data_IF_758904902018
#
_entry.id   IF_758904902018
#
_cell.length_a   1.000
_cell.length_b   1.000
_cell.length_c   1.000
_cell.angle_alpha   90.00
_cell.angle_beta   90.00
_cell.angle_gamma   90.00
#
_symmetry.space_group_name_H-M   'P 1'
#
loop_
_entity.id
_entity.type
_entity.pdbx_description
1 polymer ?
#
# COMPACT_ATOMS: atom_id res chain seq x y z
N UNK A 1 -24.93 -6.82 -65.29
CA UNK A 1 -24.28 -7.59 -65.49
C UNK A 1 -23.13 -7.85 -64.45
N UNK A 2 -22.73 -8.57 -64.07
CA UNK A 2 -22.43 -9.09 -62.86
C UNK A 2 -20.92 -9.20 -62.96
N UNK A 3 -19.94 -8.43 -61.96
CA UNK A 3 -18.49 -9.07 -61.64
C UNK A 3 -18.11 -9.15 -60.62
N UNK A 4 -18.12 -10.41 -60.10
CA UNK A 4 -17.77 -10.69 -58.68
C UNK A 4 -16.44 -10.74 -58.19
N UNK A 5 -15.73 -10.17 -57.91
CA UNK A 5 -14.36 -10.21 -57.75
C UNK A 5 -14.02 -11.09 -56.34
N UNK A 6 -13.68 -11.86 -56.53
CA UNK A 6 -13.12 -13.19 -56.25
C UNK A 6 -11.98 -12.44 -55.14
N UNK A 7 -12.12 -11.92 -53.81
CA UNK A 7 -10.97 -11.89 -53.12
C UNK A 7 -10.54 -13.40 -52.40
N UNK A 8 -9.12 -13.85 -52.81
CA UNK A 8 -8.84 -14.73 -52.64
C UNK A 8 -8.42 -14.18 -51.00
N UNK A 9 -8.73 -14.46 -50.06
CA UNK A 9 -7.71 -14.82 -48.76
C UNK A 9 -6.15 -15.66 -48.81
N UNK A 10 -5.37 -14.77 -48.92
CA UNK A 10 -3.93 -14.99 -48.29
C UNK A 10 -3.71 -15.96 -47.08
N UNK A 11 -3.80 -16.96 -47.35
CA UNK A 11 -3.98 -18.05 -46.10
C UNK A 11 -2.20 -18.16 -46.06
N UNK A 12 -2.31 -17.83 -44.27
CA UNK A 12 -0.91 -18.71 -43.76
C UNK A 12 -0.11 -19.51 -44.35
N UNK A 13 -1.27 -20.74 -44.60
CA UNK A 13 -0.10 -22.06 -45.05
C UNK A 13 0.25 -21.26 -46.15
N UNK A 14 -0.28 -21.05 -46.83
CA UNK A 14 0.33 -20.97 -48.74
C UNK A 14 1.34 -19.97 -48.42
N UNK A 15 1.71 -19.06 -47.48
CA UNK A 15 3.00 -18.30 -47.51
C UNK A 15 3.73 -18.92 -46.90
N UNK A 16 3.90 -19.70 -45.45
CA UNK A 16 4.69 -20.95 -45.31
C UNK A 16 5.29 -22.26 -46.14
N UNK A 17 4.49 -22.33 -47.31
CA UNK A 17 4.66 -23.48 -48.82
C UNK A 17 5.49 -23.06 -49.03
N UNK A 18 5.40 -21.46 -49.45
CA UNK A 18 6.62 -20.84 -50.35
C UNK A 18 7.48 -20.38 -49.83
N UNK A 19 7.60 -20.33 -48.50
CA UNK A 19 8.92 -20.11 -47.47
C UNK A 19 9.41 -21.37 -47.50
N UNK A 20 8.98 -22.63 -47.49
CA UNK A 20 9.60 -23.95 -46.99
C UNK A 20 10.20 -24.47 -48.31
N UNK A 21 9.71 -23.89 -49.74
CA UNK A 21 10.13 -24.01 -51.08
C UNK A 21 11.22 -23.37 -51.85
N UNK A 22 11.17 -22.05 -50.57
CA UNK A 22 12.33 -20.99 -51.49
C UNK A 22 13.83 -21.61 -51.01
N UNK A 23 14.35 -22.85 -50.16
CA UNK A 23 15.38 -22.94 -49.68
C UNK A 23 15.87 -22.05 -48.77
N UNK A 24 15.12 -21.21 -48.21
CA UNK A 24 15.85 -20.10 -46.99
C UNK A 24 15.28 -20.92 -45.84
N UNK A 25 16.30 -20.90 -44.90
CA UNK A 25 16.21 -21.16 -43.63
C UNK A 25 15.47 -19.92 -43.06
N UNK A 26 14.29 -20.13 -42.31
CA UNK A 26 13.38 -18.92 -41.12
C UNK A 26 14.78 -19.09 -40.53
N UNK A 27 15.61 -17.64 -40.41
CA UNK A 27 16.14 -17.69 -38.97
C UNK A 27 15.41 -17.50 -38.02
N UNK A 28 15.46 -18.35 -36.72
CA UNK A 28 14.35 -18.36 -35.63
C UNK A 28 14.97 -17.08 -35.01
N UNK A 29 13.99 -16.65 -34.69
CA UNK A 29 13.92 -15.61 -34.18
C UNK A 29 14.20 -16.21 -32.57
N UNK A 30 15.42 -15.99 -32.42
CA UNK A 30 15.66 -16.68 -30.19
C UNK A 30 15.60 -15.29 -29.79
N UNK A 31 15.22 -15.62 -27.98
CA UNK A 31 15.43 -15.01 -27.27
C UNK A 31 15.72 -13.39 -26.79
N UNK A 32 16.81 -13.60 -27.69
CA UNK A 32 17.75 -12.26 -27.47
C UNK A 32 16.86 -11.33 -28.39
N UNK A 33 15.73 -10.64 -29.15
CA UNK A 33 15.60 -9.49 -29.84
C UNK A 33 14.45 -9.03 -29.52
N UNK A 34 14.12 -9.47 -27.79
CA UNK A 34 12.79 -8.64 -26.69
C UNK A 34 13.92 -8.28 -26.30
N UNK A 35 14.29 -7.06 -26.15
CA UNK A 35 14.80 -6.05 -25.57
C UNK A 35 15.75 -6.51 -24.25
N UNK A 36 16.67 -5.43 -23.83
CA UNK A 36 18.45 -5.96 -23.27
C UNK A 36 17.77 -6.69 -21.66
N UNK A 37 16.80 -7.25 -21.60
CA UNK A 37 16.56 -8.13 -20.13
C UNK A 37 17.11 -9.71 -20.10
N UNK A 38 17.37 -10.36 -21.51
CA UNK A 38 17.71 -11.42 -21.56
C UNK A 38 19.31 -11.65 -21.58
N UNK A 39 20.04 -10.91 -22.25
CA UNK A 39 21.02 -10.95 -21.87
C UNK A 39 21.83 -11.07 -20.62
N UNK A 40 21.97 -10.49 -19.70
CA UNK A 40 22.31 -10.31 -18.24
C UNK A 40 21.40 -10.99 -16.78
N UNK A 41 20.86 -11.85 -17.62
CA UNK A 41 20.26 -12.27 -15.76
C UNK A 41 20.45 -14.03 -16.10
N UNK A 42 21.37 -14.61 -16.73
CA UNK A 42 21.61 -16.11 -16.24
C UNK A 42 23.13 -15.65 -16.51
N UNK A 43 23.79 -15.78 -15.44
CA UNK A 43 24.61 -16.46 -15.90
C UNK A 43 24.95 -17.63 -15.95
N UNK A 44 25.73 -18.31 -16.91
CA UNK A 44 25.42 -19.82 -17.61
C UNK A 44 24.05 -19.92 -18.39
N UNK A 45 24.05 -19.21 -19.53
CA UNK A 45 23.04 -20.01 -20.58
C UNK A 45 23.53 -20.65 -21.44
N UNK A 46 22.77 -21.66 -21.06
CA UNK A 46 23.11 -22.72 -22.15
C UNK A 46 22.45 -22.76 -23.79
N UNK A 47 22.33 -22.49 -24.53
CA UNK A 47 21.81 -22.62 -25.84
C UNK A 47 21.04 -23.78 -25.81
N UNK A 48 21.76 -24.93 -25.38
CA UNK A 48 20.12 -26.19 -24.73
C UNK A 48 18.94 -25.62 -24.43
N UNK A 49 18.95 -24.63 -23.49
CA UNK A 49 17.91 -24.11 -22.47
C UNK A 49 16.89 -23.35 -23.59
N UNK A 50 17.23 -23.05 -24.90
CA UNK A 50 16.23 -22.42 -25.59
C UNK A 50 14.99 -23.90 -26.56
N UNK A 51 15.68 -24.77 -26.55
CA UNK A 51 15.28 -26.45 -26.73
C UNK A 51 14.52 -27.02 -26.29
N UNK A 52 12.90 -26.51 -25.97
CA UNK A 52 11.94 -27.67 -25.30
C UNK A 52 10.58 -27.47 -26.38
N UNK A 53 9.89 -28.00 -26.00
CA UNK A 53 8.26 -28.25 -26.57
C UNK A 53 7.70 -26.91 -27.07
N UNK A 54 7.51 -27.22 -28.60
CA UNK A 54 6.71 -25.71 -29.43
C UNK A 54 5.67 -25.50 -29.05
N UNK A 55 4.91 -25.89 -28.48
CA UNK A 55 4.12 -25.47 -27.64
C UNK A 55 4.09 -24.38 -26.37
N UNK A 56 4.71 -24.61 -25.41
CA UNK A 56 5.72 -24.07 -24.50
C UNK A 56 5.97 -22.37 -25.27
N UNK A 57 6.71 -22.34 -25.77
CA UNK A 57 7.11 -21.85 -26.68
C UNK A 57 6.48 -20.81 -27.53
N UNK A 58 5.23 -21.14 -28.02
CA UNK A 58 4.25 -20.22 -28.33
C UNK A 58 3.90 -19.31 -27.83
N UNK A 59 3.03 -20.41 -26.17
CA UNK A 59 2.73 -20.17 -25.27
C UNK A 59 3.51 -18.21 -24.54
N UNK A 60 4.88 -18.84 -23.98
CA UNK A 60 5.88 -17.68 -23.50
C UNK A 60 5.78 -16.94 -24.37
N UNK A 61 5.70 -16.84 -25.91
CA UNK A 61 5.72 -15.86 -26.85
C UNK A 61 4.43 -14.91 -26.92
N UNK A 62 3.09 -15.68 -26.34
CA UNK A 62 1.99 -14.86 -26.11
C UNK A 62 1.85 -14.20 -25.05
N UNK A 63 2.51 -14.35 -23.84
CA UNK A 63 2.68 -14.08 -22.26
C UNK A 63 3.42 -12.69 -22.46
N UNK A 64 4.66 -12.63 -23.57
CA UNK A 64 5.26 -11.44 -23.91
C UNK A 64 4.68 -10.49 -24.14
N UNK A 65 3.50 -10.38 -25.16
CA UNK A 65 2.62 -9.57 -25.95
C UNK A 65 2.06 -8.35 -25.33
N UNK A 66 1.97 -7.39 -25.85
CA UNK A 66 1.47 -6.14 -25.11
C UNK A 66 0.00 -6.17 -24.78
N UNK A 67 -0.80 -6.84 -25.83
CA UNK A 67 -2.01 -6.96 -25.60
C UNK A 67 -2.02 -8.24 -24.59
N UNK A 68 -3.44 -7.32 -23.27
CA UNK A 68 -3.64 -8.64 -22.31
C UNK A 68 -4.59 -9.51 -22.51
N UNK A 69 -5.33 -10.08 -23.34
CA UNK A 69 -6.03 -10.95 -24.19
C UNK A 69 -4.85 -11.75 -24.46
N UNK A 70 -4.14 -11.40 -25.29
CA UNK A 70 -3.19 -12.45 -25.83
C UNK A 70 -2.24 -12.80 -24.97
N UNK A 71 -1.90 -11.99 -23.81
CA UNK A 71 -1.00 -12.13 -22.74
C UNK A 71 -1.71 -13.51 -21.84
N UNK A 72 -2.86 -13.16 -21.55
CA UNK A 72 -3.82 -14.29 -20.77
C UNK A 72 -4.18 -15.54 -21.02
N UNK A 73 -4.28 -15.31 -22.68
CA UNK A 73 -4.68 -16.76 -23.34
C UNK A 73 -2.82 -17.51 -23.50
N UNK A 74 -1.82 -17.08 -23.45
CA UNK A 74 -0.64 -17.14 -23.18
C UNK A 74 -0.31 -18.32 -22.07
N UNK A 75 -0.86 -17.57 -20.69
CA UNK A 75 -1.30 -18.00 -19.32
C UNK A 75 -1.44 -19.43 -18.94
N UNK A 76 -3.22 -19.67 -19.60
CA UNK A 76 -4.18 -20.58 -19.62
C UNK A 76 -3.55 -21.98 -20.37
N UNK A 77 -3.01 -21.38 -21.90
CA UNK A 77 -2.57 -22.43 -22.23
C UNK A 77 -1.15 -23.17 -21.52
N UNK A 78 -0.40 -22.30 -21.53
CA UNK A 78 0.84 -22.33 -20.16
C UNK A 78 0.79 -23.51 -19.54
N UNK A 79 -0.15 -23.14 -18.83
CA UNK A 79 -0.99 -23.78 -17.09
C UNK A 79 -1.32 -25.51 -17.77
N UNK A 80 -1.79 -25.35 -18.98
CA UNK A 80 -2.73 -26.70 -19.67
C UNK A 80 -1.56 -27.47 -20.26
N UNK A 81 -0.02 -27.02 -20.52
CA UNK A 81 1.09 -27.85 -21.36
C UNK A 81 1.82 -28.31 -20.14
N UNK A 82 2.18 -27.67 -19.20
CA UNK A 82 3.34 -28.00 -18.16
C UNK A 82 2.82 -29.83 -17.26
N UNK A 83 1.92 -30.19 -17.13
CA UNK A 83 1.37 -30.96 -17.46
C UNK A 83 1.98 -32.19 -17.87
N UNK A 84 1.59 -32.11 -19.13
CA UNK A 84 2.19 -33.02 -20.42
C UNK A 84 3.06 -33.16 -21.21
N UNK A 85 3.63 -31.94 -20.72
CA UNK A 85 5.19 -32.28 -21.70
C UNK A 85 6.50 -32.67 -20.95
N UNK A 86 7.63 -33.40 -20.76
CA UNK A 86 8.58 -33.90 -20.41
C UNK A 86 8.97 -33.44 -18.80
N UNK A 87 9.40 -33.81 -18.18
CA UNK A 87 10.27 -33.21 -16.60
C UNK A 87 11.34 -32.00 -17.44
N UNK A 88 11.76 -32.12 -18.44
CA UNK A 88 13.00 -31.54 -19.25
C UNK A 88 12.65 -30.25 -19.75
N UNK A 89 11.64 -30.44 -20.45
CA UNK A 89 11.06 -29.44 -21.36
C UNK A 89 10.49 -28.19 -20.22
N UNK A 90 9.56 -28.97 -19.11
CA UNK A 90 9.29 -28.02 -18.09
C UNK A 90 10.33 -27.30 -17.17
N UNK A 91 11.50 -28.23 -17.02
CA UNK A 91 12.78 -27.24 -16.83
C UNK A 91 13.32 -25.98 -17.10
N UNK A 92 13.59 -26.50 -18.51
CA UNK A 92 13.90 -25.69 -19.75
C UNK A 92 13.20 -24.51 -19.44
N UNK A 93 11.52 -24.60 -19.98
CA UNK A 93 11.03 -23.38 -20.31
C UNK A 93 10.74 -22.64 -18.50
N UNK A 94 11.05 -23.56 -17.46
CA UNK A 94 10.84 -22.46 -16.48
C UNK A 94 12.24 -21.86 -16.16
N UNK A 95 12.65 -21.52 -16.72
CA UNK A 95 14.27 -20.63 -16.51
C UNK A 95 13.50 -19.82 -17.30
N UNK A 96 12.63 -19.62 -18.61
CA UNK A 96 12.23 -18.49 -19.04
C UNK A 96 11.00 -17.59 -18.47
N UNK A 97 10.38 -18.32 -17.38
CA UNK A 97 8.99 -18.16 -16.86
C UNK A 97 9.72 -17.51 -15.63
N UNK A 98 11.00 -17.87 -14.66
CA UNK A 98 11.30 -17.13 -13.98
C UNK A 98 11.73 -15.74 -13.91
N UNK A 99 11.96 -15.33 -15.30
CA UNK A 99 12.60 -13.83 -15.74
C UNK A 99 11.60 -12.94 -16.17
N UNK A 100 9.91 -13.64 -16.48
CA UNK A 100 9.07 -12.77 -16.93
C UNK A 100 8.39 -12.70 -15.41
N UNK A 101 8.13 -13.61 -14.60
CA UNK A 101 7.34 -13.80 -13.17
C UNK A 101 7.48 -11.95 -12.86
N UNK A 102 8.52 -11.89 -12.16
CA UNK A 102 8.15 -10.69 -11.66
C UNK A 102 7.36 -9.39 -12.14
N UNK A 103 7.97 -9.71 -13.98
CA UNK A 103 7.04 -8.44 -14.82
C UNK A 103 5.26 -8.62 -14.50
N UNK A 104 5.07 -9.85 -14.60
CA UNK A 104 3.86 -10.80 -14.72
C UNK A 104 2.76 -9.92 -12.95
N UNK A 105 3.84 -10.69 -12.32
CA UNK A 105 3.38 -10.21 -10.74
C UNK A 105 2.66 -8.58 -10.52
N UNK A 106 3.28 -7.85 -11.26
CA UNK A 106 2.82 -6.66 -11.33
C UNK A 106 2.22 -5.98 -12.11
N UNK A 107 1.61 -6.86 -13.35
CA UNK A 107 0.91 -6.57 -14.05
C UNK A 107 -0.36 -5.70 -13.99
N UNK A 108 -1.09 -4.66 -14.54
CA UNK A 108 -2.17 -4.49 -14.57
C UNK A 108 -3.16 -4.89 -14.17
N UNK A 109 -3.46 -5.78 -15.02
CA UNK A 109 -4.83 -7.00 -15.02
C UNK A 109 -4.73 -7.63 -13.68
N UNK A 110 -5.80 -7.80 -12.84
CA UNK A 110 -5.25 -8.74 -11.57
C UNK A 110 -5.54 -10.00 -12.22
N UNK A 111 -6.62 -10.51 -13.31
CA UNK A 111 -6.80 -11.71 -14.12
C UNK A 111 -5.05 -12.52 -14.98
N UNK A 112 -4.22 -11.82 -15.17
CA UNK A 112 -3.01 -12.09 -15.31
C UNK A 112 -1.99 -12.35 -14.12
N UNK A 113 -2.15 -11.45 -13.19
CA UNK A 113 -1.16 -11.59 -11.85
C UNK A 113 -1.55 -12.70 -11.23
N UNK A 114 -3.14 -13.31 -11.20
CA UNK A 114 -3.65 -14.52 -11.02
C UNK A 114 -3.35 -15.83 -11.51
N UNK A 115 -3.17 -15.32 -12.62
CA UNK A 115 -2.84 -16.93 -13.94
C UNK A 115 -1.40 -16.83 -13.92
N UNK A 116 -0.51 -16.02 -13.65
CA UNK A 116 0.86 -16.48 -13.60
C UNK A 116 1.49 -16.97 -12.03
N UNK A 117 0.56 -16.50 -10.72
CA UNK A 117 0.82 -17.43 -10.11
C UNK A 117 0.24 -19.09 -10.23
N UNK A 118 -1.04 -18.95 -10.89
CA UNK A 118 -1.22 -20.53 -11.06
C UNK A 118 -0.13 -21.41 -12.03
N UNK A 119 0.26 -20.62 -12.84
CA UNK A 119 1.44 -21.02 -13.85
C UNK A 119 2.59 -21.34 -12.84
N UNK A 120 2.88 -20.70 -12.05
CA UNK A 120 4.08 -20.59 -11.17
C UNK A 120 3.73 -22.05 -9.94
N UNK A 121 2.65 -22.19 -9.77
CA UNK A 121 2.38 -23.21 -8.73
C UNK A 121 2.34 -24.89 -9.74
N UNK A 122 1.89 -24.14 -10.99
CA UNK A 122 2.09 -25.62 -11.79
C UNK A 122 3.55 -26.00 -11.86
N UNK A 123 4.75 -24.87 -12.05
CA UNK A 123 6.36 -25.55 -12.04
C UNK A 123 6.44 -26.10 -11.32
N UNK A 124 6.05 -25.66 -9.73
CA UNK A 124 6.66 -25.53 -8.67
C UNK A 124 6.52 -27.23 -8.07
N UNK A 125 5.04 -27.57 -8.60
CA UNK A 125 4.42 -28.85 -8.26
C UNK A 125 5.50 -29.78 -9.06
N UNK A 126 5.26 -29.62 -10.32
CA UNK A 126 5.75 -30.33 -11.46
C UNK A 126 7.19 -30.67 -11.36
N UNK A 127 8.07 -29.49 -10.75
CA UNK A 127 9.72 -29.51 -10.67
C UNK A 127 9.90 -30.17 -9.34
N UNK A 128 9.09 -29.68 -8.13
CA UNK A 128 9.66 -30.26 -6.94
C UNK A 128 11.15 -29.51 -6.53
N UNK A 129 11.92 -30.07 -5.76
CA UNK A 129 12.96 -29.63 -5.97
C UNK A 129 14.24 -29.43 -6.78
N UNK A 130 13.88 -29.28 -7.84
CA UNK A 130 14.47 -28.94 -9.26
C UNK A 130 14.03 -27.04 -9.16
N UNK A 131 13.33 -26.78 -8.82
CA UNK A 131 12.37 -25.67 -8.85
C UNK A 131 13.55 -24.82 -7.67
N UNK A 132 13.87 -25.10 -6.45
CA UNK A 132 14.85 -24.54 -5.16
C UNK A 132 15.53 -23.49 -5.95
N UNK A 133 16.15 -23.25 -6.72
CA UNK A 133 17.44 -22.72 -7.42
C UNK A 133 16.66 -21.14 -7.22
N UNK A 134 15.72 -20.72 -8.57
CA UNK A 134 14.58 -20.19 -8.79
C UNK A 134 13.77 -19.58 -7.70
N UNK A 135 13.57 -19.92 -6.58
CA UNK A 135 12.67 -19.44 -5.55
C UNK A 135 12.90 -18.23 -5.35
N UNK A 136 13.91 -18.01 -4.80
CA UNK A 136 14.47 -16.46 -4.36
C UNK A 136 14.45 -15.56 -5.53
N UNK A 137 13.53 -15.65 -6.59
CA UNK A 137 13.64 -14.97 -7.62
C UNK A 137 12.48 -14.58 -7.83
N UNK A 138 11.38 -15.15 -7.30
CA UNK A 138 9.95 -15.28 -7.81
C UNK A 138 9.16 -15.66 -6.08
N UNK A 139 9.26 -15.94 -5.12
CA UNK A 139 8.59 -16.35 -4.10
C UNK A 139 8.24 -14.98 -2.93
N UNK A 140 9.63 -13.89 -3.23
CA UNK A 140 9.14 -12.30 -2.66
C UNK A 140 8.29 -11.61 -3.23
N UNK A 141 7.94 -11.65 -5.05
CA UNK A 141 6.30 -11.22 -5.79
C UNK A 141 5.36 -12.09 -4.94
N UNK A 142 5.61 -13.43 -5.01
CA UNK A 142 4.22 -13.96 -4.53
C UNK A 142 3.71 -13.37 -2.74
N UNK A 143 4.80 -13.59 -2.09
CA UNK A 143 4.25 -13.16 -0.66
C UNK A 143 3.68 -11.68 -0.85
N UNK A 144 4.31 -10.70 -1.83
CA UNK A 144 3.57 -9.74 -1.45
C UNK A 144 1.93 -9.82 -2.32
N UNK A 145 2.18 -10.61 -3.32
CA UNK A 145 0.70 -10.39 -3.61
C UNK A 145 0.06 -10.91 -2.97
N UNK A 146 -0.17 -11.66 -1.24
CA UNK A 146 -0.71 -11.64 -0.39
C UNK A 146 -1.79 -10.32 0.00
N UNK A 147 -0.99 -9.25 0.07
CA UNK A 147 -1.48 -8.02 0.01
C UNK A 147 -2.32 -7.08 -1.26
N UNK A 148 -2.26 -7.87 -2.17
CA UNK A 148 -3.12 -6.75 -3.66
C UNK A 148 -4.37 -6.36 -3.04
N UNK A 149 -4.79 -5.73 -4.32
CA UNK A 149 -6.75 -4.90 -4.03
C UNK A 149 -7.18 -5.64 -4.02
N UNK A 150 -6.65 -6.89 -5.04
CA UNK A 150 -8.23 -7.98 -5.62
C UNK A 150 -7.98 -9.18 -4.84
N UNK A 151 -9.31 -9.62 -4.18
CA UNK A 151 -9.71 -10.72 -3.82
C UNK A 151 -8.78 -11.80 -4.53
N UNK A 152 -9.40 -12.10 -5.32
CA UNK A 152 -8.64 -13.35 -6.41
C UNK A 152 -7.19 -13.54 -6.18
N UNK A 153 -6.49 -12.71 -6.41
CA UNK A 153 -5.25 -12.63 -6.43
C UNK A 153 -4.30 -12.92 -4.70
N UNK A 154 -4.78 -12.17 -3.87
CA UNK A 154 -4.46 -12.63 -2.60
C UNK A 154 -5.15 -14.25 -2.42
N UNK A 155 -5.94 -14.43 -2.65
CA UNK A 155 -6.29 -16.21 -2.22
C UNK A 155 -5.57 -16.83 -3.33
N UNK A 156 -5.31 -16.84 -4.50
CA UNK A 156 -4.53 -17.69 -5.45
C UNK A 156 -3.66 -18.07 -5.13
N UNK A 157 -2.71 -16.50 -4.25
CA UNK A 157 -1.21 -16.69 -3.47
C UNK A 157 -1.11 -17.06 -2.65
N UNK A 158 -2.19 -17.29 -1.71
CA UNK A 158 -2.19 -17.69 -0.25
C UNK A 158 -2.34 -19.58 -0.91
N UNK A 159 -3.58 -20.01 -1.65
CA UNK A 159 -3.62 -21.41 -2.10
C UNK A 159 -2.33 -21.64 -2.51
N UNK A 160 -1.69 -20.82 -3.43
CA UNK A 160 -0.40 -21.78 -3.89
C UNK A 160 0.97 -21.96 -3.18
N UNK A 161 0.51 -20.92 -2.39
CA UNK A 161 1.98 -21.05 -1.31
C UNK A 161 1.72 -22.45 -0.38
N UNK A 162 0.44 -22.17 0.05
CA UNK A 162 -0.20 -23.81 0.81
C UNK A 162 0.20 -24.68 0.24
N UNK A 163 -0.23 -24.62 -1.30
CA UNK A 163 -0.32 -26.16 -2.09
C UNK A 163 1.33 -26.71 -2.03
N UNK A 164 2.08 -25.83 -2.34
CA UNK A 164 3.24 -25.88 -2.82
C UNK A 164 4.08 -26.57 -1.68
N UNK A 165 3.69 -25.49 -0.46
CA UNK A 165 4.64 -25.75 0.71
C UNK A 165 4.28 -25.95 2.19
N UNK A 166 3.43 -27.49 2.37
CA UNK A 166 2.52 -27.53 3.11
C UNK A 166 2.71 -27.82 4.63
N UNK A 167 2.23 -27.57 5.21
CA UNK A 167 2.43 -27.77 6.89
C UNK A 167 3.50 -26.84 7.24
N UNK A 168 4.40 -27.17 8.11
CA UNK A 168 5.85 -26.40 8.41
C UNK A 168 6.59 -25.77 7.42
N UNK A 169 6.71 -26.56 6.38
CA UNK A 169 7.10 -25.75 5.28
C UNK A 169 6.67 -24.17 4.92
N UNK A 170 5.88 -24.16 4.91
CA UNK A 170 4.97 -22.69 5.20
C UNK A 170 5.41 -21.75 5.64
N UNK A 171 5.44 -22.01 7.15
CA UNK A 171 6.36 -21.30 8.21
C UNK A 171 7.85 -20.70 7.58
N UNK A 172 8.23 -21.78 7.59
CA UNK A 172 9.80 -21.66 6.79
C UNK A 172 9.84 -21.03 5.24
N UNK A 173 9.08 -20.77 4.74
CA UNK A 173 8.98 -19.88 3.58
C UNK A 173 8.95 -18.45 3.89
N UNK A 174 7.86 -18.26 4.57
CA UNK A 174 7.31 -17.10 5.20
C UNK A 174 8.52 -16.71 5.83
N UNK A 175 8.98 -17.31 6.62
CA UNK A 175 10.28 -16.82 7.87
C UNK A 175 11.73 -16.45 6.38
N UNK A 176 11.60 -17.68 5.40
CA UNK A 176 13.06 -17.08 4.72
C UNK A 176 13.06 -16.10 3.93
N UNK A 177 11.46 -15.50 3.54
CA UNK A 177 11.70 -14.68 2.52
C UNK A 177 11.30 -13.02 3.02
N UNK A 178 11.34 -13.44 4.70
CA UNK A 178 10.68 -12.26 5.42
C UNK A 178 11.67 -10.82 4.82
N UNK A 179 12.74 -11.03 4.54
CA UNK A 179 13.79 -9.98 4.55
C UNK A 179 13.88 -9.70 3.02
N UNK A 180 13.98 -10.13 2.52
CA UNK A 180 14.08 -10.23 0.48
C UNK A 180 12.41 -9.72 -0.16
N UNK A 181 11.35 -9.55 1.01
CA UNK A 181 9.88 -9.34 0.67
C UNK A 181 10.23 -7.92 1.05
N UNK A 182 10.49 -7.56 1.84
CA UNK A 182 10.98 -6.25 2.74
C UNK A 182 11.36 -5.28 1.96
N UNK A 183 12.72 -5.53 1.66
CA UNK A 183 13.73 -4.87 0.71
C UNK A 183 12.92 -4.45 -0.66
N UNK A 184 12.15 -5.55 -1.24
CA UNK A 184 11.22 -5.16 -2.34
C UNK A 184 10.31 -3.85 -2.26
N UNK A 185 9.50 -4.48 -1.19
CA UNK A 185 8.76 -3.35 -0.40
C UNK A 185 9.09 -1.78 -0.10
N UNK A 186 10.30 -1.57 0.36
CA UNK A 186 10.88 -0.71 0.76
C UNK A 186 11.28 0.30 -0.55
N UNK A 187 11.62 -0.63 -1.78
CA UNK A 187 12.14 -0.03 -3.38
C UNK A 187 10.79 0.49 -3.76
N UNK A 188 9.85 -0.40 -3.47
CA UNK A 188 8.14 0.22 -4.35
C UNK A 188 8.13 1.49 -3.53
N UNK A 189 8.00 1.83 -2.27
CA UNK A 189 7.71 2.88 -1.78
C UNK A 189 8.48 3.87 -1.92
N UNK A 190 9.93 3.87 -2.32
CA UNK A 190 10.77 4.62 -2.39
C UNK A 190 11.12 5.16 -3.87
N UNK A 191 10.32 4.65 -4.57
CA UNK A 191 10.58 4.81 -6.28
C UNK A 191 11.59 4.17 -7.06
N UNK A 192 12.19 3.26 -6.35
CA UNK A 192 13.39 2.70 -6.76
C UNK A 192 13.70 1.69 -6.97
N UNK A 193 12.15 1.15 -7.69
CA UNK A 193 12.56 -0.33 -7.83
C UNK A 193 12.24 -0.46 -9.81
N UNK A 194 13.15 -1.14 -10.30
CA UNK A 194 13.03 -1.16 -11.70
C UNK A 194 11.56 -1.34 -12.44
N UNK A 195 10.58 -2.01 -11.55
CA UNK A 195 9.26 -2.65 -11.86
C UNK A 195 8.28 -1.56 -11.86
N UNK A 196 9.04 -0.73 -11.52
CA UNK A 196 7.28 0.67 -11.63
C UNK A 196 7.45 1.63 -12.91
N UNK A 197 8.69 1.39 -13.82
CA UNK A 197 8.44 1.67 -14.79
C UNK A 197 8.32 1.16 -16.12
N UNK A 198 7.64 1.46 -17.06
CA UNK A 198 7.35 0.92 -18.53
C UNK A 198 6.15 -0.14 -18.06
N UNK A 199 5.67 -0.22 -17.15
CA UNK A 199 4.72 -1.52 -16.91
C UNK A 199 3.37 -1.79 -18.05
N UNK A 200 2.84 -3.19 -17.80
CA UNK A 200 2.46 -3.73 -18.97
C UNK A 200 0.92 -3.67 -18.41
N UNK A 201 0.06 -2.84 -19.47
CA UNK A 201 -1.58 -2.86 -19.20
C UNK A 201 -1.69 -1.05 -19.86
N UNK A 202 -2.85 -0.88 -18.71
CA UNK A 202 -3.42 0.91 -19.19
C UNK A 202 -3.05 1.41 -18.10
N UNK A 203 -2.87 1.16 -16.98
CA UNK A 203 -2.12 2.02 -15.66
C UNK A 203 -1.07 2.44 -15.77
N UNK A 204 -1.35 3.79 -15.79
CA UNK A 204 -0.39 4.91 -16.06
C UNK A 204 0.86 4.62 -14.24
N UNK A 205 1.67 5.15 -14.81
CA UNK A 205 3.22 5.28 -13.54
C UNK A 205 2.76 5.03 -12.20
N UNK A 206 2.00 6.64 -12.07
CA UNK A 206 1.58 6.89 -10.78
C UNK A 206 0.29 5.60 -10.21
N UNK A 207 -0.29 5.56 -11.25
CA UNK A 207 -1.41 4.60 -10.67
C UNK A 207 -0.94 3.31 -10.26
N UNK A 208 0.01 2.76 -10.62
CA UNK A 208 1.11 1.65 -10.70
C UNK A 208 2.04 1.85 -9.50
N UNK A 209 2.46 3.30 -9.27
CA UNK A 209 3.25 3.42 -8.10
C UNK A 209 2.69 3.24 -6.83
N UNK A 210 1.30 3.78 -6.77
CA UNK A 210 0.42 3.67 -5.60
C UNK A 210 -0.36 2.20 -5.39
N UNK A 211 -0.51 1.68 -6.14
CA UNK A 211 -0.74 0.44 -6.01
C UNK A 211 0.02 -0.75 -5.26
N UNK A 212 1.42 -0.20 -5.89
CA UNK A 212 2.70 -1.44 -5.28
C UNK A 212 2.84 -0.77 -3.96
N UNK A 213 2.82 0.18 -4.01
CA UNK A 213 3.08 0.96 -2.51
C UNK A 213 2.22 0.73 -1.36
N UNK A 214 1.02 0.11 -1.80
CA UNK A 214 -0.45 0.24 -0.88
C UNK A 214 0.17 -1.23 -0.10
N UNK A 215 0.76 -2.04 -1.31
CA UNK A 215 0.43 -3.18 -1.23
C UNK A 215 2.22 -3.82 -0.47
N UNK A 216 3.18 -2.84 -0.95
CA UNK A 216 4.18 -3.00 0.09
C UNK A 216 3.62 -2.04 1.61
N UNK A 217 2.98 -1.19 1.44
CA UNK A 217 2.70 -0.76 3.57
C UNK A 217 2.19 -1.82 3.75
N UNK A 218 1.04 -2.44 3.41
CA UNK A 218 0.62 -3.42 3.66
C UNK A 218 0.87 -4.77 4.23
N UNK A 219 2.33 -5.21 3.56
CA UNK A 219 2.88 -6.29 4.22
C UNK A 219 4.10 -5.56 5.18
N UNK A 220 4.54 -4.56 5.29
CA UNK A 220 5.12 -3.94 6.32
C UNK A 220 4.24 -4.13 7.23
N UNK A 221 2.95 -3.60 7.32
CA UNK A 221 2.28 -3.59 8.77
C UNK A 221 1.82 -4.91 9.61
N UNK A 222 1.79 -5.79 8.31
CA UNK A 222 1.88 -7.22 8.85
C UNK A 222 3.18 -7.62 9.14
N UNK A 223 4.23 -7.84 9.25
CA UNK A 223 5.98 -8.55 9.44
C UNK A 223 5.57 -7.53 10.67
N UNK A 224 5.41 -6.27 11.15
CA UNK A 224 5.03 -5.56 12.16
C UNK A 224 4.70 -5.85 13.65
N UNK A 225 3.81 -6.76 13.11
CA UNK A 225 3.30 -7.64 14.77
C UNK A 225 4.03 -8.88 14.76
N UNK A 226 4.95 -9.71 14.46
CA UNK A 226 5.83 -10.73 13.69
C UNK A 226 7.68 -10.37 14.98
N UNK A 227 7.83 -11.15 15.35
CA UNK A 227 9.19 -11.26 15.23
C UNK A 227 10.04 -11.01 14.50
N UNK A 228 10.69 -10.01 14.35
CA UNK A 228 11.43 -9.77 13.37
C UNK A 228 13.14 -8.87 14.07
N UNK A 229 13.87 -9.25 12.93
CA UNK A 229 15.42 -9.07 13.13
C UNK A 229 15.58 -7.57 13.11
N UNK A 230 16.66 -7.34 14.23
CA UNK A 230 17.18 -5.54 14.30
C UNK A 230 17.30 -5.15 13.19
N UNK A 231 18.40 -5.69 12.07
CA UNK A 231 18.35 -5.13 9.93
C UNK A 231 16.98 -4.96 10.10
N UNK A 232 16.33 -5.51 9.65
CA UNK A 232 14.79 -5.60 9.18
C UNK A 232 13.88 -4.72 9.61
N UNK A 233 14.57 -4.16 11.09
CA UNK A 233 13.37 -3.50 11.85
C UNK A 233 14.56 -1.75 11.26
N UNK A 234 15.81 -1.86 11.53
CA UNK A 234 16.43 -0.80 10.76
C UNK A 234 15.96 -0.34 9.48
N UNK A 235 16.45 -1.45 8.75
CA UNK A 235 15.95 -0.22 7.41
C UNK A 235 14.16 -0.52 7.01
N UNK A 236 13.27 -0.48 7.86
CA UNK A 236 12.08 -0.05 7.88
C UNK A 236 12.15 1.50 8.71
N UNK A 237 13.41 1.55 9.62
CA UNK A 237 12.88 2.72 10.33
C UNK A 237 13.91 3.85 9.67
N UNK A 238 14.89 3.28 8.72
CA UNK A 238 15.38 3.94 7.43
C UNK A 238 14.76 4.74 6.25
N UNK A 239 13.99 4.29 6.10
CA UNK A 239 12.77 4.83 5.20
C UNK A 239 11.68 5.91 5.58
N UNK A 240 11.81 6.16 7.06
CA UNK A 240 10.84 7.34 7.21
C UNK A 240 11.74 8.71 7.90
N UNK A 241 13.54 8.16 7.69
CA UNK A 241 14.38 9.22 7.50
C UNK A 241 14.79 9.81 6.61
N UNK A 242 14.00 9.28 5.02
CA UNK A 242 14.29 9.70 3.78
C UNK A 242 13.15 11.03 3.74
N UNK A 243 13.39 11.43 1.85
CA UNK A 243 12.24 12.17 1.26
C UNK A 243 10.77 11.38 1.57
N UNK A 244 10.77 9.73 1.07
CA UNK A 244 9.72 9.18 0.19
C UNK A 244 8.41 9.39 1.04
N UNK A 245 8.16 9.11 2.37
CA UNK A 245 7.22 8.87 2.94
C UNK A 245 6.46 10.25 3.07
N UNK A 246 6.92 11.05 3.24
CA UNK A 246 5.98 12.32 2.83
C UNK A 246 5.38 12.23 1.51
N UNK A 247 5.92 11.61 -0.13
CA UNK A 247 4.41 11.76 -0.71
C UNK A 247 3.76 10.53 -0.35
N UNK A 248 3.85 9.77 0.37
CA UNK A 248 2.77 8.41 0.59
C UNK A 248 1.84 8.83 1.30
N UNK A 249 2.45 10.12 1.99
CA UNK A 249 1.21 10.57 3.53
C UNK A 249 0.65 12.40 3.08
N UNK A 250 1.20 12.71 2.19
CA UNK A 250 0.83 14.12 1.88
C UNK A 250 -0.85 14.33 1.28
N UNK A 251 -1.24 15.27 1.29
CA UNK A 251 -2.93 15.66 0.84
C UNK A 251 -3.43 15.36 -0.23
N UNK A 252 -2.11 15.33 -1.07
CA UNK A 252 -2.40 14.93 -2.93
C UNK A 252 -2.28 13.58 -2.91
N UNK A 253 -1.75 12.42 -1.90
CA UNK A 253 -1.65 11.24 -2.01
C UNK A 253 -3.20 10.29 -2.29
N UNK A 254 -2.98 9.08 -2.47
CA UNK A 254 -4.25 8.39 -2.74
C UNK A 254 -4.96 8.06 -1.27
N UNK A 255 -6.05 8.03 -1.02
CA UNK A 255 -6.73 8.39 0.32
C UNK A 255 -6.41 6.36 1.16
N UNK A 256 -5.99 5.44 0.39
CA UNK A 256 -5.99 4.33 0.77
C UNK A 256 -4.53 4.27 1.28
N UNK A 257 -3.41 4.77 0.48
CA UNK A 257 -2.73 5.03 1.12
C UNK A 257 -1.54 5.78 2.13
N UNK A 258 -2.42 6.99 1.84
CA UNK A 258 -2.62 8.21 3.52
C UNK A 258 -2.66 7.38 4.74
N UNK A 259 -3.88 6.58 4.80
CA UNK A 259 -4.37 5.66 6.04
C UNK A 259 -3.65 4.60 6.35
N UNK A 260 -3.03 3.95 5.36
CA UNK A 260 -1.92 2.72 5.17
C UNK A 260 -0.95 3.36 6.01
N UNK A 261 -0.44 4.09 5.56
CA UNK A 261 0.92 4.88 5.96
C UNK A 261 0.79 5.44 7.92
N UNK A 262 -0.55 5.41 7.89
CA UNK A 262 -0.61 6.11 9.44
C UNK A 262 -0.92 4.96 10.47
N UNK A 263 -1.61 3.97 9.70
CA UNK A 263 -1.30 2.85 10.38
C UNK A 263 -0.42 2.14 10.52
N UNK A 264 0.40 2.27 9.29
CA UNK A 264 2.00 1.39 9.61
C UNK A 264 3.04 2.19 10.27
N UNK A 265 2.80 3.87 10.58
CA UNK A 265 3.17 4.37 11.90
C UNK A 265 2.69 4.08 12.78
N UNK A 266 1.61 3.95 13.40
CA UNK A 266 1.09 3.44 14.92
C UNK A 266 1.43 2.31 15.20
N UNK A 267 1.93 1.34 14.30
CA UNK A 267 2.56 0.35 14.58
C UNK A 267 3.96 0.28 14.70
N UNK A 268 4.44 0.64 13.94
CA UNK A 268 6.03 1.10 14.43
C UNK A 268 6.24 1.68 15.54
N UNK A 269 5.14 2.57 16.09
CA UNK A 269 5.42 3.42 17.79
C UNK A 269 5.63 1.88 18.46
N UNK A 270 4.78 0.95 17.97
CA UNK A 270 4.93 -0.51 19.31
C UNK A 270 5.89 -1.43 19.17
N UNK A 271 7.46 -0.98 18.06
CA UNK A 271 8.87 -1.43 18.26
C UNK A 271 9.28 -0.80 19.20
N UNK A 272 10.55 -1.58 19.78
CA UNK A 272 11.53 -0.66 20.35
C UNK A 272 12.24 0.28 19.84
N UNK A 273 12.46 1.70 19.87
CA UNK A 273 13.33 2.53 19.16
C UNK A 273 12.36 3.04 18.10
N UNK A 274 11.06 2.48 17.85
CA UNK A 274 10.27 3.20 16.58
C UNK A 274 9.65 4.53 17.01
N UNK A 275 9.36 5.27 18.27
CA UNK A 275 9.16 6.77 18.61
C UNK A 275 10.20 7.53 17.78
N UNK A 276 11.59 6.93 17.98
CA UNK A 276 12.24 7.53 17.55
C UNK A 276 12.62 7.69 16.18
N UNK A 277 12.23 7.01 15.23
CA UNK A 277 12.06 6.70 13.90
C UNK A 277 11.14 7.87 13.71
N UNK A 278 9.61 7.52 14.17
CA UNK A 278 8.92 7.92 13.34
C UNK A 278 8.65 9.64 13.86
N UNK A 279 8.85 10.20 14.93
CA UNK A 279 9.27 11.67 15.51
C UNK A 279 9.73 12.32 14.65
N UNK A 280 10.88 11.98 14.22
CA UNK A 280 12.09 12.75 13.42
C UNK A 280 11.39 12.56 11.69
N UNK A 281 10.32 12.41 11.09
CA UNK A 281 9.78 11.73 10.55
C UNK A 281 8.60 12.97 9.83
N UNK A 282 7.58 13.34 9.00
CA UNK A 282 6.71 14.18 8.14
C UNK A 282 5.48 13.26 8.86
N UNK A 283 5.45 12.26 9.90
CA UNK A 283 4.00 11.54 9.68
C UNK A 283 3.33 12.64 11.13
N UNK A 284 4.09 12.76 12.32
CA UNK A 284 3.13 13.58 12.79
C UNK A 284 2.65 15.09 12.63
N UNK A 285 3.13 15.87 11.62
CA UNK A 285 2.58 16.84 11.10
C UNK A 285 1.66 16.46 10.34
N UNK A 286 1.40 14.95 9.36
CA UNK A 286 0.73 14.55 8.48
C UNK A 286 -0.66 13.92 8.99
N UNK A 287 -0.46 13.66 10.49
CA UNK A 287 -1.62 13.44 11.30
C UNK A 287 -2.59 14.00 11.59
N UNK A 288 -2.12 15.70 11.98
CA UNK A 288 -2.92 16.82 12.49
C UNK A 288 -3.48 17.36 11.27
N UNK A 289 -2.50 17.37 10.26
CA UNK A 289 -3.14 18.17 8.87
C UNK A 289 -4.51 16.87 8.42
N UNK A 290 -4.50 15.22 8.34
CA UNK A 290 -5.55 14.47 8.07
C UNK A 290 -6.61 14.09 9.05
N UNK A 291 -6.47 14.77 10.27
CA UNK A 291 -7.93 14.99 11.16
C UNK A 291 -9.09 15.24 10.65
N UNK A 292 -8.89 16.29 9.65
CA UNK A 292 -10.99 16.93 9.15
C UNK A 292 -10.55 15.97 7.48
N UNK A 293 -10.23 14.66 7.47
CA UNK A 293 -10.49 14.60 6.17
C UNK A 293 -11.63 14.10 5.77
N UNK A 294 -11.63 13.98 4.55
CA UNK A 294 -13.53 13.47 4.33
C UNK A 294 -13.62 11.80 4.16
N UNK A 295 -12.61 11.39 3.93
CA UNK A 295 -12.33 9.67 4.16
C UNK A 295 -12.35 9.29 5.44
N UNK A 296 -12.90 8.33 5.64
CA UNK A 296 -13.14 8.01 7.33
C UNK A 296 -12.06 7.35 7.55
N UNK A 297 -11.32 6.45 6.58
CA UNK A 297 -9.97 6.11 7.43
C UNK A 297 -8.75 6.75 7.58
N UNK A 298 -8.95 7.36 6.53
CA UNK A 298 -7.50 8.53 6.79
C UNK A 298 -7.66 9.55 8.05
N UNK A 299 -8.85 10.11 8.81
CA UNK A 299 -9.52 10.72 9.63
C UNK A 299 -9.08 10.17 11.35
N UNK A 300 -9.99 8.49 10.29
CA UNK A 300 -9.47 8.08 12.22
C UNK A 300 -8.16 7.32 12.14
N UNK A 301 -7.12 6.82 11.21
CA UNK A 301 -5.77 6.22 11.28
C UNK A 301 -5.11 8.03 11.79
N UNK A 302 -5.17 9.09 11.48
CA UNK A 302 -4.95 10.28 11.85
C UNK A 302 -5.23 10.42 13.24
N UNK A 303 -6.17 9.99 13.50
CA UNK A 303 -6.72 10.74 15.04
C UNK A 303 -6.59 9.07 15.92
N UNK A 304 -5.90 8.05 15.56
CA UNK A 304 -5.39 7.39 16.41
C UNK A 304 -3.98 7.43 16.38
N UNK A 305 -3.28 7.74 15.66
CA UNK A 305 -1.78 7.60 15.96
C UNK A 305 -1.74 9.15 16.84
N UNK A 306 -2.62 10.24 16.35
CA UNK A 306 -2.45 11.73 17.57
C UNK A 306 -2.59 11.05 18.69
N UNK A 307 -3.60 10.45 19.12
CA UNK A 307 -3.81 9.97 20.67
C UNK A 307 -3.00 9.12 21.16
N UNK A 308 -1.91 8.36 20.04
CA UNK A 308 -0.97 7.72 20.52
C UNK A 308 -0.06 8.13 20.93
N UNK A 309 0.48 9.37 20.61
CA UNK A 309 1.03 10.17 20.83
C UNK A 309 1.04 10.93 21.76
N UNK A 310 -0.09 10.95 22.20
CA UNK A 310 -0.47 12.06 23.85
C UNK A 310 -0.52 11.23 24.81
N UNK A 311 -0.58 9.93 24.59
CA UNK A 311 -0.42 8.51 25.55
C UNK A 311 0.71 8.50 25.83
N UNK A 312 1.70 8.66 25.09
CA UNK A 312 2.98 8.32 25.14
C UNK A 312 3.86 9.72 25.86
N UNK A 313 3.13 10.32 25.75
CA UNK A 313 3.79 11.95 26.09
C UNK A 313 5.30 12.58 25.04
N UNK A 314 4.82 12.24 23.96
CA UNK A 314 5.75 12.45 23.04
C UNK A 314 5.30 13.66 22.02
N UNK A 315 3.94 13.71 22.10
CA UNK A 315 3.54 14.94 21.13
C UNK A 315 4.15 16.35 20.65
N UNK A 316 4.69 17.03 22.01
CA UNK A 316 5.33 18.43 21.70
C UNK A 316 6.95 18.10 21.73
N UNK A 317 7.26 17.29 21.35
CA UNK A 317 8.43 16.55 21.13
C UNK A 317 8.96 17.22 19.60
N UNK A 318 8.24 17.33 18.92
CA UNK A 318 7.92 17.38 17.68
C UNK A 318 7.24 18.53 17.06
N UNK A 319 6.31 18.67 17.55
CA UNK A 319 5.11 19.50 17.40
C UNK A 319 5.03 20.69 17.61
N UNK A 320 5.00 21.93 17.38
CA UNK A 320 4.55 23.27 17.98
C UNK A 320 3.46 23.23 18.72
N UNK A 321 3.67 23.79 20.13
CA UNK A 321 2.11 23.88 20.90
C UNK A 321 1.09 24.85 20.48
N UNK A 322 1.66 26.00 19.88
CA UNK A 322 0.62 27.13 19.37
C UNK A 322 0.59 26.82 17.61
N UNK A 323 1.06 27.41 17.46
CA UNK A 323 1.82 27.03 15.74
C UNK A 323 0.76 25.99 15.16
N UNK A 324 1.05 24.80 15.65
CA UNK A 324 0.87 23.34 14.86
C UNK A 324 -0.70 22.54 15.69
N UNK A 325 -0.10 22.60 16.51
CA UNK A 325 -1.60 21.71 17.82
C UNK A 325 -2.64 22.51 18.27
N UNK A 326 -2.64 23.60 18.61
CA UNK A 326 -3.82 24.49 19.39
C UNK A 326 -4.24 24.99 18.20
N UNK A 327 -3.66 25.60 17.23
CA UNK A 327 -4.24 26.31 15.83
C UNK A 327 -5.25 25.18 14.94
N UNK A 328 -3.91 24.00 14.95
CA UNK A 328 -5.25 22.87 14.34
C UNK A 328 -6.37 22.03 15.21
N UNK A 329 -6.14 22.46 16.40
CA UNK A 329 -7.49 21.98 17.23
C UNK A 329 -8.78 22.66 16.92
N UNK A 330 -8.27 24.07 17.16
CA UNK A 330 -9.20 25.46 16.48
C UNK A 330 -10.23 24.81 15.39
N UNK A 331 -8.99 24.62 14.47
CA UNK A 331 -9.28 24.85 12.76
C UNK A 331 -10.69 23.48 12.80
N UNK A 332 -10.36 22.46 13.27
CA UNK A 332 -10.90 21.24 12.88
C UNK A 332 -12.33 21.43 13.92
N UNK A 333 -12.26 21.54 14.94
CA UNK A 333 -13.45 21.96 15.99
C UNK A 333 -14.52 22.94 15.03
N UNK A 334 -13.82 23.86 14.48
CA UNK A 334 -14.52 24.86 13.61
C UNK A 334 -15.28 23.96 12.42
N UNK A 335 -14.53 23.04 11.52
CA UNK A 335 -15.13 22.18 10.96
C UNK A 335 -16.01 21.35 11.06
N UNK A 336 -17.10 21.77 11.04
CA UNK A 336 -18.46 21.10 11.47
C UNK A 336 -19.16 19.86 10.59
N UNK A 337 -18.42 18.75 10.01
CA UNK A 337 -18.24 17.68 9.20
C UNK A 337 -18.40 16.26 9.79
N UNK A 338 -18.85 15.27 9.18
CA UNK A 338 -18.75 13.98 9.16
C UNK A 338 -17.82 13.17 9.44
N UNK A 339 -16.78 13.75 9.69
CA UNK A 339 -15.04 13.35 10.01
C UNK A 339 -15.14 13.31 11.91
N UNK A 340 -16.46 13.57 11.90
CA UNK A 340 -16.22 13.87 13.83
C UNK A 340 -16.43 12.61 14.65
N UNK A 341 -17.25 11.87 13.88
CA UNK A 341 -17.42 10.17 14.18
C UNK A 341 -16.12 9.55 14.30
N UNK A 342 -15.14 9.85 13.89
CA UNK A 342 -13.47 9.46 14.25
C UNK A 342 -12.60 10.28 14.90
N UNK A 343 -12.75 11.34 15.05
CA UNK A 343 -11.83 12.25 15.67
C UNK A 343 -12.35 12.95 17.77
N UNK A 344 -13.65 12.61 17.72
CA UNK A 344 -14.54 13.01 18.89
C UNK A 344 -13.61 12.45 19.77
N UNK A 345 -12.68 11.62 20.27
CA UNK A 345 -11.97 10.59 21.39
C UNK A 345 -10.86 11.35 21.17
N UNK A 346 -10.07 11.77 20.40
CA UNK A 346 -8.74 12.86 20.66
C UNK A 346 -8.77 14.46 21.08
N UNK A 347 -9.76 15.22 20.64
CA UNK A 347 -9.88 16.44 20.99
C UNK A 347 -9.59 16.81 22.34
N UNK A 348 -10.37 15.87 23.16
CA UNK A 348 -10.63 16.13 24.83
C UNK A 348 -9.11 16.13 25.56
N UNK A 349 -8.79 14.62 24.89
CA UNK A 349 -7.19 14.60 25.52
C UNK A 349 -6.26 15.30 24.71
N UNK A 350 -6.02 16.22 23.56
CA UNK A 350 -5.27 17.22 22.87
C UNK A 350 -4.89 18.17 23.51
N UNK A 351 -6.42 18.85 24.32
CA UNK A 351 -6.59 20.20 24.45
C UNK A 351 -6.26 19.89 26.23
N UNK A 352 -6.46 19.12 26.63
CA UNK A 352 -6.05 18.73 28.30
C UNK A 352 -4.16 18.36 28.12
N UNK A 353 -3.55 17.76 26.96
CA UNK A 353 -1.80 18.58 27.11
C UNK A 353 -1.75 19.71 26.94
N UNK A 354 -2.23 20.15 25.60
CA UNK A 354 -2.02 22.08 25.50
C UNK A 354 -1.74 22.08 27.30
N UNK A 355 -2.73 21.69 27.65
CA UNK A 355 -3.18 22.95 29.19
C UNK A 355 -2.08 22.77 30.14
N UNK A 356 -1.42 21.53 29.98
CA UNK A 356 -0.56 21.10 31.25
C UNK A 356 0.76 21.45 30.66
N UNK A 357 1.04 21.93 29.12
CA UNK A 357 2.00 23.10 28.85
C UNK A 357 1.83 24.17 29.03
N UNK A 358 1.11 24.91 29.18
CA UNK A 358 0.58 26.02 29.03
C UNK A 358 0.65 26.67 30.52
N UNK A 359 0.82 28.33 30.77
CA UNK A 359 0.71 29.03 31.74
C UNK A 359 -1.03 29.09 32.20
N UNK A 360 -1.18 29.35 33.53
CA UNK A 360 -2.86 29.80 33.82
C UNK A 360 -3.67 30.64 32.82
N UNK A 361 -2.92 31.75 32.46
CA UNK A 361 -2.96 32.85 31.32
C UNK A 361 -3.46 32.58 30.02
N UNK A 362 -2.63 32.30 29.48
CA UNK A 362 -2.29 31.06 28.17
C UNK A 362 -3.55 30.13 27.91
N UNK A 363 -3.51 29.00 28.83
CA UNK A 363 -4.44 28.32 28.65
C UNK A 363 -6.01 28.92 28.92
N UNK A 364 -6.73 29.83 30.33
CA UNK A 364 -7.70 30.29 29.49
C UNK A 364 -7.93 30.89 28.51
N UNK A 365 -6.84 31.58 27.77
CA UNK A 365 -7.40 32.15 26.55
C UNK A 365 -7.19 30.95 25.67
N UNK A 366 -6.46 29.88 25.27
CA UNK A 366 -6.77 29.03 24.49
C UNK A 366 -8.52 28.46 24.69
N UNK A 367 -8.54 28.32 25.87
CA UNK A 367 -10.12 27.42 26.41
C UNK A 367 -11.13 28.38 25.77
N UNK A 368 -11.30 29.33 26.19
CA UNK A 368 -11.92 30.59 25.36
C UNK A 368 -11.79 30.29 23.55
N UNK A 369 -10.73 30.33 23.01
CA UNK A 369 -10.53 30.24 21.91
C UNK A 369 -11.17 28.88 21.02
N UNK A 370 -11.26 27.97 21.90
CA UNK A 370 -12.06 26.41 21.72
C UNK A 370 -13.61 26.24 21.73
N UNK A 371 -14.09 27.48 22.74
CA UNK A 371 -15.08 27.54 23.03
C UNK A 371 -15.76 28.35 21.77
N UNK A 372 -15.22 29.61 21.42
CA UNK A 372 -15.34 29.98 20.53
C UNK A 372 -15.91 29.15 19.17
N UNK A 373 -14.52 28.30 18.73
CA UNK A 373 -14.46 27.13 17.87
C UNK A 373 -16.20 26.50 17.92
N UNK A 374 -16.22 25.63 18.83
CA UNK A 374 -17.67 24.81 18.96
C UNK A 374 -18.44 26.07 18.47
N UNK A 375 -19.00 27.14 18.97
CA UNK A 375 -19.79 28.07 18.13
C UNK A 375 -19.77 28.81 16.74
N UNK A 376 -18.71 29.40 16.41
CA UNK A 376 -18.07 29.80 15.55
C UNK A 376 -19.59 29.45 13.69
N UNK A 377 -20.16 30.34 13.35
CA UNK A 377 -21.05 30.16 12.25
C UNK A 377 -21.96 29.53 12.71
N UNK A 378 -22.55 29.48 13.83
CA UNK A 378 -23.92 29.29 14.07
C UNK A 378 -25.62 30.87 13.98
N UNK A 379 -26.48 30.48 13.50
CA UNK A 379 -27.10 28.64 13.62
C UNK A 379 -26.96 28.03 12.06
N UNK A 380 -27.32 26.94 12.57
CA UNK A 380 -26.62 26.07 11.44
C UNK A 380 -28.13 26.09 9.94
N UNK A 381 -27.97 25.35 9.04
CA UNK A 381 -28.73 24.50 7.60
C UNK A 381 -28.67 23.54 8.26
N UNK A 382 -29.45 22.64 9.39
CA UNK A 382 -30.02 21.76 9.39
C UNK A 382 -29.53 19.97 9.21
N UNK A 383 -28.33 20.07 8.17
CA UNK A 383 -27.81 18.78 8.05
C UNK A 383 -26.84 18.02 8.94
N UNK A 384 -26.23 18.52 10.17
CA UNK A 384 -25.49 17.96 11.10
C UNK A 384 -25.60 18.25 12.74
N UNK A 385 -26.61 17.04 12.79
CA UNK A 385 -26.03 17.04 14.54
C UNK A 385 -25.79 15.56 14.31
N UNK A 386 -24.01 16.10 14.56
CA UNK A 386 -23.26 14.47 14.91
C UNK A 386 -23.12 14.57 16.74
N UNK A 387 -23.78 13.36 16.92
CA UNK A 387 -23.79 13.10 18.21
C UNK A 387 -22.29 12.88 18.64
N UNK A 388 -21.74 12.54 18.22
CA UNK A 388 -19.96 12.69 18.41
C UNK A 388 -19.64 13.94 18.77
N UNK A 389 -19.77 15.02 17.80
CA UNK A 389 -19.65 16.68 18.26
C UNK A 389 -20.40 17.09 19.42
N UNK A 390 -21.55 16.78 19.56
CA UNK A 390 -22.55 16.92 20.93
C UNK A 390 -21.64 16.31 22.29
N UNK A 391 -20.74 15.04 22.10
CA UNK A 391 -20.47 14.65 23.12
C UNK A 391 -19.36 15.25 23.38
N UNK A 392 -18.48 15.64 22.56
CA UNK A 392 -17.09 16.22 22.44
C UNK A 392 -17.26 17.73 23.48
N UNK A 393 -18.53 17.90 23.01
CA UNK A 393 -18.51 19.31 23.40
C UNK A 393 -18.85 19.43 24.99
N UNK A 394 -19.61 18.72 25.34
CA UNK A 394 -19.64 17.94 26.58
C UNK A 394 -18.49 18.01 27.64
N UNK A 395 -17.93 16.87 26.65
CA UNK A 395 -16.70 16.56 27.49
C UNK A 395 -15.44 17.79 27.50
N UNK A 396 -15.60 18.42 26.89
CA UNK A 396 -15.22 19.94 26.65
C UNK A 396 -15.05 20.45 28.03
N UNK A 397 -16.91 20.72 27.78
CA UNK A 397 -17.36 21.68 28.99
C UNK A 397 -16.87 21.35 30.31
N UNK A 398 -16.87 20.06 30.60
CA UNK A 398 -16.70 18.97 31.89
C UNK A 398 -15.25 19.48 32.30
N UNK A 399 -14.19 19.03 30.92
CA UNK A 399 -12.75 19.56 31.36
C UNK A 399 -12.78 21.14 31.61
N UNK A 400 -13.17 22.04 31.08
CA UNK A 400 -12.79 23.10 31.38
C UNK A 400 -13.62 23.58 32.76
N UNK A 401 -14.48 23.33 33.07
CA UNK A 401 -14.74 23.36 34.43
C UNK A 401 -14.09 22.76 35.52
N UNK A 402 -13.96 21.81 34.96
CA UNK A 402 -12.74 21.10 36.31
C UNK A 402 -11.65 21.59 36.40
N UNK A 403 -11.15 21.96 35.03
CA UNK A 403 -9.36 23.12 35.09
C UNK A 403 -9.83 24.22 35.75
N UNK A 404 -10.61 25.02 35.17
CA UNK A 404 -11.00 26.16 35.93
C UNK A 404 -10.98 26.18 37.62
N UNK A 405 -12.15 25.10 38.20
CA UNK A 405 -12.43 25.32 39.66
C UNK A 405 -10.85 25.02 39.91
N UNK A 406 -9.59 24.15 39.53
CA UNK A 406 -8.98 23.77 40.18
C UNK A 406 -7.65 24.99 40.01
N UNK A 407 -7.45 25.38 38.95
CA UNK A 407 -6.23 27.05 38.65
C UNK A 407 -6.69 28.25 39.12
N UNK A 408 -8.23 28.12 39.18
CA UNK A 408 -8.64 29.99 38.54
C UNK A 408 -9.67 30.16 40.04
N UNK A 409 -9.75 29.39 41.60
CA UNK A 409 -10.75 29.28 42.71
C UNK A 409 -11.42 30.52 42.24
N UNK A 410 -9.91 31.83 42.40
CA UNK A 410 -10.92 33.10 42.95
C UNK A 410 -11.72 33.74 41.95
N UNK A 411 -11.67 33.27 40.42
CA UNK A 411 -12.12 34.01 39.33
C UNK A 411 -13.27 32.94 38.79
N UNK A 412 -13.34 32.20 39.79
CA UNK A 412 -14.24 31.25 39.02
C UNK A 412 -15.86 31.44 38.91
N UNK A 413 -16.74 32.46 39.23
CA UNK A 413 -17.76 32.81 39.33
C UNK A 413 -17.93 33.51 38.05
N UNK A 414 -17.05 34.57 37.95
CA UNK A 414 -16.71 35.71 36.38
C UNK A 414 -16.86 34.77 35.09
N UNK A 415 -15.56 33.35 34.84
CA UNK A 415 -15.42 32.57 34.28
C UNK A 415 -16.67 32.18 33.60
N UNK A 416 -17.17 31.35 34.78
CA UNK A 416 -18.37 30.44 34.79
C UNK A 416 -19.90 31.06 34.32
N UNK A 417 -20.05 32.02 34.76
CA UNK A 417 -20.86 32.81 34.37
C UNK A 417 -20.74 33.55 33.03
N UNK A 418 -19.56 33.97 32.13
CA UNK A 418 -19.34 34.17 31.01
C UNK A 418 -19.47 33.08 29.97
N UNK A 419 -19.42 31.69 30.43
CA UNK A 419 -19.54 30.48 29.76
C UNK A 419 -20.93 30.30 29.29
N UNK A 420 -21.52 30.03 30.40
CA UNK A 420 -22.48 29.54 30.41
C UNK A 420 -24.01 30.87 29.59
N UNK A 421 -23.28 32.35 29.66
CA UNK A 421 -23.82 33.17 29.02
C UNK A 421 -23.77 32.60 27.15
N UNK A 422 -22.71 32.46 27.22
CA UNK A 422 -22.09 31.76 25.66
C UNK A 422 -23.19 30.98 25.15
N UNK A 423 -22.97 29.54 25.98
CA UNK A 423 -23.70 28.65 25.55
C UNK A 423 -25.49 28.99 25.64
N UNK A 424 -25.77 29.96 26.62
CA UNK A 424 -27.13 30.59 26.34
C UNK A 424 -27.11 30.69 25.35
N UNK A 425 -26.82 31.84 24.92
CA UNK A 425 -26.90 32.73 23.83
C UNK A 425 -27.11 32.02 22.36
N UNK A 426 -26.38 30.59 22.09
CA UNK A 426 -26.37 29.67 20.63
C UNK A 426 -27.10 28.56 20.67
N UNK A 427 -27.83 28.28 22.00
CA UNK A 427 -28.44 26.69 22.19
C UNK A 427 -30.25 26.75 22.61
N UNK A 428 -30.27 27.78 22.73
CA UNK A 428 -31.93 28.67 22.93
C UNK A 428 -32.07 29.56 22.16
#
# INVERSE_FOLDING_TARGET
>A
MQRRGKIFTASSAHAAELLANSGHTVQIVTFGDCEPFAATSLENHDPDDDLFDAEIQIALKKIIKKDSQTREKGLKELRQLIDKVSIDDVRKSFKHFVILFPKLSVDATATIRSNAVRVLGGYIKKLQKNSEPYLKKILPYVILLMQDSYSQVVNESKSMLADCFPNEKYDTVMEIFKEPVCEIALKFMSDKHQLLRKGEGEETEEQRFMRLALQSIQYLHSICTESMSDELRKQIFQFFSGPYHRRLISPSSQMPVVSSMLNLASRITTLTDGWEAILKSYVPTASFTHLDNADRSVSRAAALFVHQMVKAKVLFNVLDIDETVARRMVAVINRKKNFWSNVSNVMVPVIKAVLEEKTIAESQLFLEKILDAFFEGMPWNISFPNVAWVNTFIEFTELRICWTMNQCANDLDSIVDKFFTKVFFHCI
#
